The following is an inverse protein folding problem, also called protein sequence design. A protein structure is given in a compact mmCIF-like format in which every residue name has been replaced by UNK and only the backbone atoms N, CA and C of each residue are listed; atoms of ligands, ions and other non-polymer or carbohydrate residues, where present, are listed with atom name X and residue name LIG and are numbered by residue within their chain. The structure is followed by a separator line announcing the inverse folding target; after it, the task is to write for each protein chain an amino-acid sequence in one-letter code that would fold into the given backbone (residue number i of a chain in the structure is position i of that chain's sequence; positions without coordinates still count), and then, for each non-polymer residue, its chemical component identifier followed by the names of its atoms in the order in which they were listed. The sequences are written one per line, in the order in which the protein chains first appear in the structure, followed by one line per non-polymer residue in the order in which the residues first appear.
data_IF_742810125615
#
_entry.id   IF_742810125615
#
_cell.length_a   1.000
_cell.length_b   1.000
_cell.length_c   1.000
_cell.angle_alpha   90.00
_cell.angle_beta   90.00
_cell.angle_gamma   90.00
#
_symmetry.space_group_name_H-M   'P 1'
#
loop_
_entity.id
_entity.type
_entity.pdbx_description
1 polymer ?
#
# COMPACT_ATOMS: atom_id res chain seq x y z
N UNK A 1 -21.31 21.22 -18.55
CA UNK A 1 -21.61 20.22 -17.31
C UNK A 1 -20.76 19.93 -16.72
N UNK A 2 -20.30 19.69 -15.54
CA UNK A 2 -19.32 20.64 -14.31
C UNK A 2 -18.70 18.55 -14.16
N UNK A 3 -17.59 18.75 -13.68
CA UNK A 3 -17.14 17.13 -14.11
C UNK A 3 -16.06 17.91 -12.32
N UNK A 4 -16.89 16.44 -11.66
CA UNK A 4 -16.18 16.67 -10.17
C UNK A 4 -15.14 15.24 -10.56
N UNK A 5 -13.90 15.56 -10.55
CA UNK A 5 -12.77 14.88 -9.80
C UNK A 5 -12.77 14.79 -8.82
N UNK A 6 -12.47 13.59 -8.38
CA UNK A 6 -12.32 13.83 -6.90
C UNK A 6 -10.71 12.81 -6.59
N UNK A 7 -9.77 14.13 -6.94
CA UNK A 7 -8.60 13.46 -6.99
C UNK A 7 -8.22 13.76 -5.75
N UNK A 8 -8.24 13.05 -4.21
CA UNK A 8 -7.57 13.03 -3.10
C UNK A 8 -6.26 13.56 -3.22
N UNK A 9 -5.72 14.94 -3.46
CA UNK A 9 -4.49 15.47 -3.13
C UNK A 9 -4.83 15.93 -1.55
N UNK A 10 -3.43 14.93 -0.45
CA UNK A 10 -3.55 15.63 0.62
C UNK A 10 -2.99 16.72 0.43
N UNK A 11 -2.79 17.97 0.35
CA UNK A 11 -2.19 19.12 0.90
C UNK A 11 -1.66 19.02 1.86
N UNK A 12 -0.39 19.32 2.01
CA UNK A 12 0.21 19.39 3.50
C UNK A 12 0.64 20.80 3.39
N UNK A 13 -0.43 21.38 3.91
CA UNK A 13 0.24 23.06 4.51
C UNK A 13 1.08 22.94 5.36
N UNK A 14 2.66 23.75 5.15
CA UNK A 14 3.66 23.81 5.99
C UNK A 14 3.37 25.57 6.00
N UNK A 15 3.09 26.17 7.37
CA UNK A 15 3.42 27.03 7.47
C UNK A 15 4.46 27.40 9.10
N UNK A 16 5.61 27.62 8.58
CA UNK A 16 6.74 28.30 9.20
C UNK A 16 6.34 29.02 10.80
N UNK A 17 6.13 28.81 11.89
CA UNK A 17 6.37 29.20 13.01
C UNK A 17 7.49 29.24 13.62
N UNK A 18 8.02 30.27 13.93
CA UNK A 18 9.24 30.94 14.69
C UNK A 18 9.59 30.87 16.28
N UNK A 19 9.95 29.81 17.16
CA UNK A 19 9.70 29.31 18.19
C UNK A 19 10.52 30.60 19.09
N UNK A 20 9.39 31.16 20.40
CA UNK A 20 9.97 31.85 21.24
C UNK A 20 10.66 31.24 22.79
N UNK A 21 11.53 31.09 23.27
CA UNK A 21 11.73 30.82 24.61
C UNK A 21 11.23 30.18 25.83
N UNK A 22 10.51 28.75 25.95
CA UNK A 22 9.83 28.69 27.19
C UNK A 22 10.87 27.98 28.20
N UNK A 23 10.66 28.34 29.54
CA UNK A 23 11.09 28.38 30.73
C UNK A 23 10.80 26.56 31.15
N UNK A 24 11.82 25.97 31.51
CA UNK A 24 12.07 24.55 31.84
C UNK A 24 11.16 24.30 33.00
N UNK A 25 10.01 23.88 33.34
CA UNK A 25 9.58 23.14 34.72
C UNK A 25 9.76 21.61 34.58
N UNK A 26 10.43 21.00 35.62
CA UNK A 26 10.32 19.85 35.93
C UNK A 26 9.32 19.19 36.30
N UNK A 27 8.36 17.93 35.60
CA UNK A 27 7.54 16.89 35.63
C UNK A 27 8.17 16.50 36.72
N UNK A 28 7.76 15.64 37.89
CA UNK A 28 7.71 14.49 38.62
C UNK A 28 7.93 13.18 37.71
N UNK A 29 8.51 12.00 37.84
CA UNK A 29 8.05 10.83 37.06
C UNK A 29 7.09 10.13 37.25
N UNK A 30 5.81 9.59 36.82
CA UNK A 30 4.83 9.18 37.02
C UNK A 30 4.86 7.63 37.35
N UNK A 31 4.16 6.77 38.23
CA UNK A 31 4.54 5.58 38.39
C UNK A 31 3.78 4.96 37.34
N UNK A 32 4.39 3.67 37.04
CA UNK A 32 3.62 2.79 35.44
C UNK A 32 2.88 2.38 35.97
N UNK A 33 1.79 2.69 34.84
CA UNK A 33 0.14 2.36 34.93
C UNK A 33 0.03 0.77 35.21
N UNK A 34 -0.90 0.70 35.95
CA UNK A 34 -1.40 -0.83 36.49
C UNK A 34 -1.96 -1.73 35.16
N UNK A 35 -1.29 -2.72 35.81
CA UNK A 35 -1.49 -3.91 34.54
C UNK A 35 -3.23 -3.56 34.22
N UNK A 36 -3.57 -3.68 33.02
CA UNK A 36 -5.03 -4.01 32.10
C UNK A 36 -5.44 -4.93 32.66
N UNK A 37 -7.04 -5.23 33.44
CA UNK A 37 -7.42 -6.25 33.31
C UNK A 37 -7.62 -7.28 32.26
N UNK A 38 -7.21 -8.34 32.12
CA UNK A 38 -7.73 -9.08 30.50
C UNK A 38 -9.25 -8.62 30.11
N UNK A 39 -9.64 -9.14 29.07
CA UNK A 39 -10.52 -8.85 28.37
C UNK A 39 -11.05 -10.09 28.32
N UNK A 40 -12.30 -9.77 28.60
CA UNK A 40 -13.28 -11.42 28.89
C UNK A 40 -13.42 -11.57 27.42
N UNK A 41 -13.24 -12.29 26.71
CA UNK A 41 -13.09 -13.52 25.36
C UNK A 41 -14.68 -13.30 25.03
N UNK A 42 -14.83 -12.68 24.20
CA UNK A 42 -16.02 -12.17 23.66
C UNK A 42 -16.23 -13.79 23.23
N UNK A 43 -17.26 -14.54 23.69
CA UNK A 43 -17.49 -15.95 23.10
C UNK A 43 -18.79 -16.19 21.69
N UNK A 44 -19.01 -15.10 21.56
CA UNK A 44 -19.98 -15.55 20.51
C UNK A 44 -19.31 -14.60 19.12
N UNK A 45 -18.17 -14.81 18.34
CA UNK A 45 -17.87 -14.12 17.37
C UNK A 45 -17.60 -15.96 16.68
N UNK A 46 -18.31 -16.10 15.97
CA UNK A 46 -18.90 -17.52 15.08
C UNK A 46 -17.65 -17.14 14.09
N UNK A 47 -16.36 -17.80 14.49
CA UNK A 47 -15.28 -18.49 13.86
C UNK A 47 -15.13 -18.64 12.40
N UNK A 48 -15.08 -17.28 11.75
CA UNK A 48 -14.77 -17.88 10.18
C UNK A 48 -13.50 -17.63 9.58
N UNK A 49 -13.21 -18.74 8.41
CA UNK A 49 -11.94 -18.94 8.07
C UNK A 49 -11.48 -17.69 7.44
N UNK A 50 -10.11 -16.97 7.53
CA UNK A 50 -9.49 -16.64 7.01
C UNK A 50 -8.34 -16.72 6.10
N UNK A 51 -8.22 -16.36 5.13
CA UNK A 51 -7.15 -16.70 4.66
C UNK A 51 -5.51 -15.79 4.77
N UNK A 52 -5.02 -16.06 3.72
CA UNK A 52 -3.91 -14.79 3.12
C UNK A 52 -3.98 -13.49 2.93
N UNK A 53 -4.22 -12.25 4.07
CA UNK A 53 -4.98 -11.28 3.79
C UNK A 53 -4.37 -10.44 2.64
N UNK A 54 -4.48 -9.62 2.35
CA UNK A 54 -4.29 -8.58 0.73
C UNK A 54 -4.83 -7.21 0.55
N UNK A 55 -3.81 -6.38 0.95
CA UNK A 55 -5.05 -4.99 0.30
C UNK A 55 -5.36 -4.81 -0.81
N UNK A 56 -6.17 -4.27 -0.87
CA UNK A 56 -6.78 -3.12 -2.03
C UNK A 56 -5.74 -2.77 -2.82
N UNK A 57 -5.38 -2.79 -4.17
CA UNK A 57 -4.06 -2.33 -4.47
C UNK A 57 -4.21 -1.93 -6.24
N UNK A 58 -4.22 -1.11 -7.15
CA UNK A 58 -3.93 -1.58 -8.59
C UNK A 58 -3.35 -2.43 -9.32
N UNK A 59 -2.40 -3.06 -8.97
CA UNK A 59 -1.58 -4.30 -9.15
C UNK A 59 -1.37 -5.40 -8.01
N UNK A 60 -2.14 -6.70 -8.12
CA UNK A 60 -1.92 -7.15 -8.03
C UNK A 60 -0.55 -8.37 -8.22
N UNK A 61 0.59 -8.56 -7.75
CA UNK A 61 1.67 -9.08 -8.01
C UNK A 61 1.93 -10.45 -7.00
N UNK A 62 1.76 -11.58 -7.96
CA UNK A 62 2.16 -13.15 -7.34
C UNK A 62 3.76 -13.46 -7.80
N UNK A 63 4.10 -14.39 -7.29
CA UNK A 63 5.23 -15.05 -7.66
C UNK A 63 5.56 -14.94 -9.28
N UNK A 64 4.50 -15.56 -9.86
CA UNK A 64 4.44 -15.97 -11.17
C UNK A 64 3.66 -15.15 -12.63
N UNK A 65 3.03 -14.11 -11.63
CA UNK A 65 1.93 -13.38 -12.70
C UNK A 65 2.01 -11.94 -12.03
N UNK A 66 1.20 -11.48 -13.05
CA UNK A 66 0.60 -9.62 -12.24
C UNK A 66 -0.55 -9.44 -12.70
N UNK A 67 -1.12 -9.04 -12.37
CA UNK A 67 -2.89 -8.46 -12.73
C UNK A 67 -3.02 -6.72 -12.26
N UNK A 68 -3.58 -6.30 -13.58
CA UNK A 68 -3.63 -4.84 -13.34
C UNK A 68 -4.77 -4.57 -14.66
N UNK A 69 -5.34 -3.19 -14.19
CA UNK A 69 -6.50 -2.36 -15.19
C UNK A 69 -6.00 -1.69 -16.12
N UNK A 70 -6.01 -1.43 -17.29
CA UNK A 70 -6.36 -0.45 -17.88
C UNK A 70 -7.71 0.26 -18.07
N UNK A 71 -7.86 1.71 -17.87
CA UNK A 71 -9.11 2.03 -18.41
C UNK A 71 -8.78 2.49 -19.71
N UNK A 72 -9.74 2.13 -20.85
CA UNK A 72 -9.89 2.89 -21.96
C UNK A 72 -10.22 4.58 -21.80
N UNK A 73 -10.11 5.53 -23.02
CA UNK A 73 -10.56 6.81 -23.37
C UNK A 73 -11.07 7.10 -22.09
N UNK A 74 -10.55 8.23 -21.66
CA UNK A 74 -11.57 9.68 -20.80
C UNK A 74 -13.52 9.35 -21.03
N UNK A 75 -13.45 8.92 -22.22
CA UNK A 75 -15.11 9.51 -22.74
C UNK A 75 -15.42 7.64 -22.77
N UNK A 76 -14.69 6.74 -22.50
CA UNK A 76 -15.03 5.31 -22.58
C UNK A 76 -15.18 4.79 -21.02
N UNK A 77 -16.28 4.43 -21.12
CA UNK A 77 -16.71 3.23 -19.30
C UNK A 77 -15.88 2.43 -19.56
N UNK A 78 -15.53 1.84 -20.39
CA UNK A 78 -14.64 0.18 -20.66
C UNK A 78 -13.41 0.27 -19.60
N UNK A 79 -13.31 -0.66 -18.37
CA UNK A 79 -12.52 -1.40 -17.73
C UNK A 79 -11.81 -2.51 -18.23
N UNK A 80 -10.68 -2.52 -18.85
CA UNK A 80 -10.39 -3.73 -19.41
C UNK A 80 -8.77 -4.82 -18.11
N UNK A 81 -9.40 -5.27 -17.49
CA UNK A 81 -8.19 -6.22 -17.09
C UNK A 81 -7.26 -7.27 -17.56
N UNK A 82 -5.74 -6.84 -17.27
CA UNK A 82 -4.79 -7.37 -17.90
C UNK A 82 -4.25 -8.70 -16.93
N UNK A 83 -3.72 -9.78 -17.53
CA UNK A 83 -2.79 -10.93 -16.53
C UNK A 83 -1.34 -10.90 -17.34
N UNK A 84 -0.64 -10.09 -16.79
CA UNK A 84 0.99 -10.90 -17.50
C UNK A 84 1.31 -12.16 -16.36
N UNK A 85 1.79 -12.84 -17.33
CA UNK A 85 2.57 -14.15 -17.00
C UNK A 85 3.67 -14.08 -17.29
N UNK A 86 4.53 -13.87 -15.97
CA UNK A 86 6.26 -13.63 -15.96
C UNK A 86 7.07 -15.08 -16.78
N UNK A 87 6.91 -15.91 -16.80
CA UNK A 87 7.33 -16.97 -17.36
C UNK A 87 7.76 -16.81 -19.15
N UNK A 88 6.25 -16.74 -19.83
CA UNK A 88 6.35 -16.51 -21.54
C UNK A 88 6.72 -14.71 -21.34
N UNK A 89 6.78 -13.75 -20.41
CA UNK A 89 6.60 -12.54 -20.77
C UNK A 89 5.31 -11.84 -21.15
N UNK A 90 4.13 -12.61 -21.17
CA UNK A 90 3.06 -12.30 -22.49
C UNK A 90 2.15 -11.96 -21.38
N UNK A 91 1.15 -10.72 -21.85
CA UNK A 91 -0.09 -10.18 -21.42
C UNK A 91 -1.16 -11.11 -22.13
N UNK A 92 -2.38 -10.69 -21.38
CA UNK A 92 -3.55 -11.84 -22.08
C UNK A 92 -4.56 -10.32 -20.99
N UNK A 93 -5.31 -10.63 -21.93
CA UNK A 93 -7.03 -9.56 -21.79
C UNK A 93 -7.57 -10.68 -20.55
N UNK A 94 -7.97 -10.75 -19.74
CA UNK A 94 -8.68 -11.90 -19.02
C UNK A 94 -10.34 -11.02 -18.56
N UNK A 95 -10.51 -9.79 -18.65
CA UNK A 95 -11.41 -9.21 -18.44
C UNK A 95 -12.02 -8.06 -19.19
N UNK A 96 -13.21 -7.90 -19.61
CA UNK A 96 -14.08 -6.21 -20.00
C UNK A 96 -15.30 -6.29 -19.39
N UNK A 97 -15.30 -5.00 -18.93
CA UNK A 97 -16.40 -4.41 -18.32
C UNK A 97 -16.68 -3.07 -18.54
N UNK A 98 -17.92 -2.99 -19.45
CA UNK A 98 -17.98 -1.82 -19.57
C UNK A 98 -19.01 -1.21 -18.53
N UNK A 99 -18.72 -0.12 -17.60
CA UNK A 99 -18.57 1.27 -16.12
C UNK A 99 -20.06 1.83 -16.75
N UNK A 100 -21.26 1.29 -16.86
CA UNK A 100 -22.38 2.12 -16.61
C UNK A 100 -22.44 2.62 -15.27
N UNK A 101 -21.74 2.34 -14.11
CA UNK A 101 -21.92 2.40 -12.30
C UNK A 101 -20.61 3.64 -12.12
N UNK A 102 -20.58 3.41 -10.93
CA UNK A 102 -19.46 4.22 -10.18
C UNK A 102 -18.55 2.72 -9.89
N UNK A 103 -17.55 2.80 -9.94
CA UNK A 103 -16.38 1.77 -10.11
C UNK A 103 -15.64 2.25 -8.34
N UNK A 104 -16.08 1.38 -7.32
CA UNK A 104 -15.44 1.45 -6.13
C UNK A 104 -13.94 0.73 -5.62
N UNK A 105 -13.64 0.01 -6.62
CA UNK A 105 -12.29 -0.61 -6.40
C UNK A 105 -11.73 -0.77 -7.47
N UNK A 106 -10.75 -1.07 -7.35
CA UNK A 106 -9.51 -1.50 -8.46
C UNK A 106 -9.73 -3.09 -8.55
N UNK A 107 -8.80 -3.62 -9.35
CA UNK A 107 -8.77 -5.21 -9.41
C UNK A 107 -8.59 -5.83 -7.82
N UNK A 108 -9.76 -6.58 -7.69
CA UNK A 108 -9.43 -7.98 -6.14
C UNK A 108 -9.19 -9.09 -7.20
N UNK A 109 -8.02 -9.68 -6.99
CA UNK A 109 -7.42 -11.22 -7.12
C UNK A 109 -7.40 -11.76 -6.17
N UNK A 110 -7.87 -13.07 -6.34
CA UNK A 110 -7.94 -14.10 -5.20
C UNK A 110 -6.75 -15.14 -5.42
N UNK A 111 -6.82 -15.84 -4.53
CA UNK A 111 -5.74 -16.72 -4.51
C UNK A 111 -6.11 -18.16 -6.13
N UNK A 112 -7.46 -18.30 -5.67
CA UNK A 112 -7.93 -19.40 -6.94
C UNK A 112 -7.66 -18.36 -8.30
N UNK A 113 -7.23 -17.18 -8.85
CA UNK A 113 -7.32 -16.39 -10.04
C UNK A 113 -8.66 -15.81 -9.83
N UNK A 114 -9.46 -15.67 -9.03
CA UNK A 114 -10.82 -14.90 -9.61
C UNK A 114 -10.57 -13.31 -9.22
N UNK A 115 -11.39 -12.68 -10.34
CA UNK A 115 -10.79 -11.08 -10.57
C UNK A 115 -12.36 -10.88 -9.99
N UNK A 116 -12.09 -9.63 -9.14
CA UNK A 116 -13.08 -8.83 -9.21
C UNK A 116 -13.28 -8.17 -8.69
N UNK A 117 -13.90 -7.04 -9.25
CA UNK A 117 -14.81 -5.55 -9.10
C UNK A 117 -15.83 -5.02 -8.28
N UNK A 118 -15.98 -4.03 -7.79
CA UNK A 118 -16.76 -3.75 -7.20
C UNK A 118 -17.57 -2.26 -7.46
N UNK A 119 -19.26 -2.24 -7.97
CA UNK A 119 -19.63 -1.32 -8.68
C UNK A 119 -20.57 -0.96 -7.56
N UNK A 120 -21.31 0.64 -8.06
CA UNK A 120 -22.84 0.57 -7.29
C UNK A 120 -22.97 1.73 -8.01
N UNK A 121 -24.54 1.74 -8.74
CA UNK A 121 -25.37 2.49 -9.17
C UNK A 121 -25.23 3.65 -9.01
N UNK A 122 -25.85 5.00 -10.12
CA UNK A 122 -25.17 6.25 -9.74
C UNK A 122 -25.74 6.97 -8.46
N UNK A 123 -26.69 6.08 -8.11
CA UNK A 123 -27.38 7.24 -7.00
C UNK A 123 -27.06 6.37 -5.27
N UNK A 124 -25.52 5.38 -5.73
CA UNK A 124 -25.18 4.63 -4.51
C UNK A 124 -26.05 4.13 -3.45
N UNK A 125 -27.28 3.75 -4.07
CA UNK A 125 -28.84 2.80 -3.13
C UNK A 125 -28.45 1.57 -3.46
N UNK A 126 -27.59 0.89 -4.37
CA UNK A 126 -27.26 -0.65 -4.48
C UNK A 126 -25.79 -0.72 -4.52
N UNK A 127 -25.11 -1.66 -4.02
CA UNK A 127 -23.37 -2.32 -4.08
C UNK A 127 -23.62 -3.58 -4.26
N UNK A 128 -22.69 -3.60 -5.42
CA UNK A 128 -22.36 -5.21 -6.03
C UNK A 128 -21.02 -5.42 -6.48
N UNK A 129 -20.70 -6.68 -6.46
CA UNK A 129 -19.51 -7.23 -7.22
C UNK A 129 -19.31 -7.85 -8.15
N UNK A 130 -18.75 -7.84 -8.84
CA UNK A 130 -18.66 -8.94 -10.75
C UNK A 130 -17.34 -9.37 -10.10
N UNK A 131 -16.95 -11.02 -10.25
CA UNK A 131 -16.66 -11.77 -10.35
C UNK A 131 -16.13 -12.45 -11.90
N UNK A 132 -15.21 -12.98 -12.23
CA UNK A 132 -14.27 -12.86 -13.29
C UNK A 132 -13.62 -14.45 -13.14
N UNK A 133 -13.72 -15.73 -13.47
CA UNK A 133 -13.06 -16.40 -13.48
C UNK A 133 -12.48 -17.36 -14.45
N UNK A 134 -11.62 -18.04 -13.88
CA UNK A 134 -10.45 -18.39 -14.96
C UNK A 134 -10.85 -19.18 -16.31
N UNK A 135 -12.08 -19.95 -16.13
CA UNK A 135 -12.90 -20.45 -17.17
C UNK A 135 -13.78 -19.53 -17.95
N UNK A 136 -13.76 -17.96 -17.75
CA UNK A 136 -14.31 -17.39 -18.58
C UNK A 136 -16.06 -16.73 -18.04
N UNK A 137 -16.32 -17.52 -16.77
CA UNK A 137 -17.56 -17.21 -16.32
C UNK A 137 -17.45 -15.95 -15.63
N UNK A 138 -18.57 -15.43 -15.73
CA UNK A 138 -18.63 -14.14 -14.41
C UNK A 138 -19.96 -14.62 -13.70
N UNK A 139 -20.06 -13.68 -12.57
CA UNK A 139 -21.26 -13.51 -11.94
C UNK A 139 -21.28 -12.58 -11.23
N UNK A 140 -22.34 -11.92 -11.20
CA UNK A 140 -22.32 -10.60 -10.29
C UNK A 140 -23.55 -10.67 -9.17
N UNK A 141 -22.92 -10.09 -7.88
CA UNK A 141 -23.93 -10.45 -7.12
C UNK A 141 -24.05 -8.90 -6.10
N UNK A 142 -25.00 -8.31 -5.44
CA UNK A 142 -25.35 -7.79 -4.79
C UNK A 142 -25.19 -8.01 -3.29
N UNK A 143 -24.11 -6.60 -2.49
CA UNK A 143 -23.83 -7.05 -1.57
C UNK A 143 -25.09 -6.09 -0.69
N UNK A 144 -25.21 -6.75 1.05
CA UNK A 144 -26.32 -6.83 1.49
C UNK A 144 -26.18 -5.78 2.22
N UNK A 145 -25.35 -4.68 2.15
CA UNK A 145 -24.93 -3.45 2.39
C UNK A 145 -24.30 -2.72 2.30
N UNK A 146 -24.03 -1.60 1.87
CA UNK A 146 -22.66 -0.66 1.52
C UNK A 146 -21.26 -1.37 1.96
N UNK A 147 -20.28 -1.56 1.47
CA UNK A 147 -18.94 -1.84 1.65
C UNK A 147 -17.89 -1.41 1.17
N UNK A 148 -17.14 -0.76 1.03
CA UNK A 148 -15.56 -0.33 0.21
C UNK A 148 -14.45 -1.36 0.99
N UNK A 149 -14.20 -1.93 -0.03
CA UNK A 149 -13.16 -3.26 0.25
C UNK A 149 -11.73 -2.20 0.48
N UNK A 150 -10.90 -2.57 1.93
CA UNK A 150 -10.18 -2.28 2.39
C UNK A 150 -8.72 -3.44 2.13
N UNK A 151 -9.29 -4.85 2.69
CA UNK A 151 -7.91 -5.93 2.54
C UNK A 151 -9.21 -6.90 2.35
N UNK A 152 -8.44 -7.96 1.44
CA UNK A 152 -9.60 -8.96 1.27
C UNK A 152 -8.47 -10.56 1.09
N UNK A 153 -9.16 -11.74 1.23
CA UNK A 153 -8.76 -12.71 0.65
C UNK A 153 -9.68 -13.64 -0.05
N UNK A 154 -9.04 -15.39 -0.13
CA UNK A 154 -9.85 -15.80 -0.90
C UNK A 154 -11.22 -16.33 -0.64
N UNK A 155 -11.86 -16.05 1.18
CA UNK A 155 -13.08 -16.44 1.81
C UNK A 155 -13.86 -14.53 1.39
N UNK A 156 -13.49 -13.48 1.42
CA UNK A 156 -13.89 -12.29 2.11
C UNK A 156 -13.15 -11.26 1.66
N UNK A 157 -14.42 -9.97 1.42
CA UNK A 157 -13.62 -8.87 2.05
C UNK A 157 -13.76 -7.91 3.16
N UNK A 158 -13.03 -7.09 3.87
CA UNK A 158 -13.29 -6.87 4.67
C UNK A 158 -12.84 -5.63 4.85
N UNK A 159 -13.59 -4.49 5.47
CA UNK A 159 -13.46 -3.11 5.65
C UNK A 159 -13.39 -2.88 7.49
N UNK A 160 -12.37 -2.05 7.64
CA UNK A 160 -12.39 -1.57 9.70
C UNK A 160 -12.28 -0.31 9.46
N UNK A 161 -13.72 -0.05 10.57
CA UNK A 161 -14.13 1.15 10.48
C UNK A 161 -14.09 1.31 12.68
N UNK A 162 -13.58 2.26 13.20
CA UNK A 162 -13.36 2.28 14.40
C UNK A 162 -14.80 1.59 15.28
N UNK A 163 -13.52 0.87 16.19
CA UNK A 163 -14.65 -0.29 16.92
C UNK A 163 -15.61 -1.25 16.36
N UNK A 164 -15.26 -1.18 14.80
CA UNK A 164 -16.21 -2.45 13.83
C UNK A 164 -15.25 -2.90 12.96
N UNK A 165 -15.90 -4.36 12.83
CA UNK A 165 -15.54 -4.93 11.09
C UNK A 165 -16.42 -5.00 10.43
N UNK A 166 -16.56 -4.89 9.24
CA UNK A 166 -17.64 -5.42 8.47
C UNK A 166 -16.57 -6.59 7.56
N UNK A 167 -17.64 -7.56 6.88
CA UNK A 167 -17.00 -8.54 6.23
C UNK A 167 -17.82 -8.47 5.35
N UNK A 168 -17.95 -8.56 4.03
CA UNK A 168 -18.12 -9.53 2.72
C UNK A 168 -18.17 -10.66 2.26
N UNK A 169 -18.74 -11.28 2.47
CA UNK A 169 -18.47 -12.76 2.19
C UNK A 169 -19.02 -13.42 0.24
N UNK A 170 -17.80 -13.91 -0.51
CA UNK A 170 -17.81 -13.57 -1.69
C UNK A 170 -19.18 -14.66 -2.07
N UNK A 171 -18.93 -15.50 -1.76
CA UNK A 171 -20.25 -16.73 -1.92
C UNK A 171 -21.94 -16.18 -2.12
N UNK A 172 -21.59 -15.27 -1.06
CA UNK A 172 -23.28 -15.08 -0.48
C UNK A 172 -23.78 -13.94 -0.47
N UNK A 173 -22.96 -12.91 -0.66
CA UNK A 173 -23.00 -11.64 -0.85
C UNK A 173 -23.12 -10.80 0.36
N UNK A 174 -23.34 -11.81 1.47
CA UNK A 174 -24.02 -11.01 3.01
C UNK A 174 -23.03 -10.48 3.29
N UNK A 175 -23.26 -9.26 3.93
CA UNK A 175 -22.88 -8.72 4.67
C UNK A 175 -22.71 -8.45 6.47
N UNK A 176 -21.62 -9.32 7.15
CA UNK A 176 -22.38 -9.50 8.45
C UNK A 176 -20.90 -8.43 9.43
N UNK A 177 -21.25 -7.86 10.30
CA UNK A 177 -20.22 -6.70 11.31
C UNK A 177 -20.20 -7.43 12.57
N UNK A 178 -19.08 -7.26 13.25
CA UNK A 178 -19.19 -6.99 14.56
C UNK A 178 -18.31 -6.02 15.27
N UNK A 179 -18.51 -5.92 16.83
CA UNK A 179 -17.73 -5.01 17.31
C UNK A 179 -16.44 -5.70 17.63
N UNK A 180 -15.27 -4.52 17.50
CA UNK A 180 -14.04 -5.32 17.85
C UNK A 180 -13.72 -4.18 19.08
N UNK A 181 -12.65 -4.67 19.56
CA UNK A 181 -11.55 -3.47 20.78
C UNK A 181 -10.75 -2.81 19.99
N UNK A 182 -10.71 -1.90 18.85
CA UNK A 182 -9.79 -1.39 18.13
C UNK A 182 -10.66 0.27 18.39
N UNK A 183 -10.12 1.26 19.05
CA UNK A 183 -10.47 2.40 18.97
C UNK A 183 -9.66 3.04 18.16
N UNK A 184 -10.19 4.24 17.51
CA UNK A 184 -9.08 5.46 17.04
C UNK A 184 -8.36 5.00 15.73
N UNK A 185 -8.50 3.98 15.30
CA UNK A 185 -7.37 3.56 13.98
C UNK A 185 -7.27 4.66 13.24
N UNK A 186 -5.83 4.58 12.65
CA UNK A 186 -5.47 5.86 11.82
C UNK A 186 -5.25 5.87 10.29
N UNK A 187 -4.62 4.25 10.24
CA UNK A 187 -4.37 4.02 8.85
C UNK A 187 -4.28 2.60 9.07
N UNK A 188 -4.39 1.70 7.64
CA UNK A 188 -4.21 0.35 7.67
C UNK A 188 -2.64 0.26 6.18
N UNK A 189 -1.79 -0.23 7.21
CA UNK A 189 -0.74 0.04 6.50
C UNK A 189 -0.16 -0.92 5.33
N UNK A 190 -0.72 -2.12 5.68
CA UNK A 190 -0.62 -3.55 5.23
C UNK A 190 -1.25 -4.35 5.69
N UNK A 191 -0.79 -5.98 5.01
CA UNK A 191 -1.24 -7.43 5.48
C UNK A 191 0.45 -8.14 5.90
N UNK A 192 0.26 -8.81 6.79
CA UNK A 192 1.12 -9.39 7.58
C UNK A 192 0.80 -11.00 7.46
N UNK A 193 0.68 -11.74 6.80
CA UNK A 193 0.17 -13.47 6.73
C UNK A 193 -1.60 -13.17 7.16
N UNK A 194 -2.01 -13.19 8.01
CA UNK A 194 -3.78 -13.37 8.22
C UNK A 194 -3.98 -11.90 9.47
N UNK A 195 -3.08 -11.23 9.08
CA UNK A 195 -3.52 -10.34 9.96
C UNK A 195 -2.89 -8.64 9.29
N UNK A 196 -3.36 -7.88 9.89
CA UNK A 196 -3.67 -6.57 9.77
C UNK A 196 -2.77 -5.79 10.15
N UNK A 197 -1.45 -4.81 9.44
CA UNK A 197 -0.85 -4.23 10.28
C UNK A 197 -2.18 -2.72 9.91
N UNK A 198 -1.85 -1.84 11.57
CA UNK A 198 -2.55 -1.20 11.49
C UNK A 198 -1.45 0.42 12.33
N UNK A 199 -2.17 1.53 11.97
CA UNK A 199 -1.70 1.88 13.33
C UNK A 199 -2.99 2.70 13.71
N UNK A 200 -3.07 3.61 15.38
CA UNK A 200 -4.05 4.40 15.92
C UNK A 200 -3.39 5.24 16.47
N UNK A 201 -4.34 6.57 16.79
CA UNK A 201 -3.84 7.43 17.41
C UNK A 201 -3.96 7.19 19.06
N UNK A 202 -3.32 7.23 19.34
CA UNK A 202 -3.24 7.13 21.78
C UNK A 202 -2.73 8.44 21.90
N UNK A 203 -4.23 9.23 22.23
CA UNK A 203 -3.88 10.36 22.98
C UNK A 203 -4.90 10.33 24.13
N UNK A 204 -4.20 11.17 25.25
CA UNK A 204 -4.36 11.49 26.71
C UNK A 204 -5.96 11.46 26.81
N UNK A 205 -6.60 12.33 25.94
CA UNK A 205 -7.76 13.02 25.82
C UNK A 205 -8.57 12.44 24.31
N UNK A 206 -10.01 12.37 24.84
CA UNK A 206 -10.49 11.92 23.63
C UNK A 206 -10.89 12.63 22.69
N UNK A 207 -10.73 12.40 21.35
CA UNK A 207 -10.50 13.36 20.13
C UNK A 207 -11.69 14.18 20.04
N UNK A 208 -11.48 15.41 19.91
CA UNK A 208 -12.67 16.18 19.65
C UNK A 208 -13.34 16.09 18.20
N UNK A 209 -14.40 16.49 18.27
CA UNK A 209 -15.04 16.47 16.82
C UNK A 209 -15.02 18.28 16.04
N UNK A 210 -14.02 18.89 17.04
CA UNK A 210 -14.00 20.17 16.53
C UNK A 210 -12.57 20.61 15.87
N UNK A 211 -12.38 21.08 14.69
CA UNK A 211 -11.08 20.84 13.56
C UNK A 211 -10.01 21.56 14.51
N UNK A 212 -10.37 22.50 15.37
CA UNK A 212 -8.83 23.55 16.13
C UNK A 212 -8.79 22.81 17.28
N UNK A 213 -9.54 21.96 17.83
CA UNK A 213 -9.08 21.20 19.32
C UNK A 213 -8.55 19.69 18.64
N UNK A 214 -9.13 19.11 17.76
CA UNK A 214 -8.92 18.05 17.54
C UNK A 214 -7.30 17.97 16.97
N UNK A 215 -6.71 19.12 16.09
CA UNK A 215 -5.18 19.43 15.48
C UNK A 215 -4.84 19.67 17.01
N UNK A 216 -4.76 20.64 18.06
CA UNK A 216 -4.13 20.31 18.87
C UNK A 216 -4.21 19.36 19.88
N UNK A 217 -4.89 18.29 19.90
CA UNK A 217 -5.31 17.34 20.67
C UNK A 217 -3.98 16.56 19.91
N UNK A 218 -3.91 16.02 18.43
CA UNK A 218 -3.08 15.43 17.74
C UNK A 218 -2.12 15.86 17.48
N UNK A 219 -1.15 17.17 17.86
CA UNK A 219 -0.04 17.47 17.45
C UNK A 219 0.60 17.06 19.11
N UNK A 220 -0.29 16.18 20.00
CA UNK A 220 0.59 15.87 21.38
C UNK A 220 0.22 14.14 21.61
N UNK A 221 -0.53 13.65 20.62
CA UNK A 221 -0.86 12.57 20.01
C UNK A 221 0.13 11.09 20.27
N UNK A 222 0.28 9.84 20.03
CA UNK A 222 1.18 8.99 19.74
C UNK A 222 0.65 8.49 18.51
N UNK A 223 1.56 7.68 18.03
CA UNK A 223 0.98 6.15 16.66
C UNK A 223 1.71 5.45 17.26
N UNK A 224 0.48 4.43 17.76
CA UNK A 224 0.86 3.14 18.10
C UNK A 224 0.57 1.83 16.80
N UNK A 225 1.57 1.00 16.71
CA UNK A 225 1.54 -0.10 15.50
C UNK A 225 1.15 -1.12 15.73
N UNK A 226 -0.20 -1.79 15.47
CA UNK A 226 -0.55 -2.78 15.84
C UNK A 226 -0.56 -3.83 14.96
N UNK A 227 -0.60 -5.19 15.28
CA UNK A 227 -1.63 -6.34 14.32
C UNK A 227 -2.34 -6.90 14.47
N UNK A 228 -3.33 -6.72 14.02
CA UNK A 228 -5.24 -6.96 14.18
C UNK A 228 -5.32 -8.51 13.83
N UNK A 229 -5.21 -9.47 14.42
CA UNK A 229 -6.14 -10.34 13.92
C UNK A 229 -7.58 -10.69 14.04
N UNK A 230 -8.31 -10.69 12.53
CA UNK A 230 -9.64 -11.00 12.18
C UNK A 230 -10.38 -11.64 12.64
N UNK A 231 -9.87 -13.06 12.52
CA UNK A 231 -10.32 -14.32 12.60
C UNK A 231 -10.54 -14.82 14.57
N UNK A 232 -9.73 -13.88 15.30
CA UNK A 232 -9.45 -14.01 16.47
C UNK A 232 -10.20 -12.62 17.51
N UNK A 233 -10.77 -11.74 16.31
CA UNK A 233 -10.72 -10.30 17.60
C UNK A 233 -9.54 -9.94 18.28
N UNK A 234 -8.55 -10.57 18.11
CA UNK A 234 -7.46 -9.79 19.17
C UNK A 234 -6.52 -9.00 18.38
N UNK A 235 -5.87 -7.90 18.83
CA UNK A 235 -4.57 -6.59 19.00
C UNK A 235 -3.17 -6.94 19.65
N UNK A 236 -2.69 -7.33 18.59
CA UNK A 236 -1.28 -7.49 19.48
C UNK A 236 -0.27 -6.06 19.07
N UNK A 237 -0.06 -4.97 19.96
CA UNK A 237 0.87 -4.11 20.02
C UNK A 237 2.46 -4.09 20.04
N UNK A 238 2.64 -3.83 18.51
CA UNK A 238 4.07 -3.73 18.43
C UNK A 238 4.96 -2.94 19.04
N UNK A 239 4.67 -1.29 18.62
CA UNK A 239 5.52 -0.05 19.24
C UNK A 239 4.90 0.83 19.31
N UNK A 240 5.32 2.08 20.03
CA UNK A 240 4.45 3.25 19.79
C UNK A 240 5.67 4.15 19.48
N UNK A 241 5.06 5.96 19.10
CA UNK A 241 6.10 6.57 18.73
C UNK A 241 5.47 7.97 19.00
N UNK A 242 5.77 9.36 18.96
CA UNK A 242 4.97 10.25 18.81
C UNK A 242 4.34 10.36 17.50
N UNK A 243 3.41 10.74 17.30
CA UNK A 243 2.89 11.33 16.02
C UNK A 243 3.84 12.32 15.17
N UNK A 244 4.37 13.09 15.80
CA UNK A 244 5.01 14.47 15.32
C UNK A 244 6.08 13.80 16.32
N UNK A 245 7.18 13.84 15.59
CA UNK A 245 9.09 14.10 16.31
C UNK A 245 9.48 15.09 16.56
N UNK A 246 9.89 15.74 17.69
CA UNK A 246 10.05 16.73 18.60
C UNK A 246 11.66 17.26 17.57
N UNK A 247 12.46 16.44 16.82
CA UNK A 247 13.39 16.74 15.90
C UNK A 247 12.63 17.03 14.66
N UNK A 248 11.69 17.51 14.33
CA UNK A 248 11.14 17.63 12.90
C UNK A 248 11.12 16.49 11.69
N UNK A 249 11.46 15.08 12.52
CA UNK A 249 11.27 14.05 11.47
C UNK A 249 10.24 13.53 10.98
N UNK A 250 9.90 12.25 10.32
CA UNK A 250 8.44 12.12 9.39
C UNK A 250 8.49 10.75 10.34
N UNK A 251 7.33 10.30 10.32
CA UNK A 251 6.83 9.29 10.87
C UNK A 251 7.62 8.06 10.21
N UNK A 252 7.01 6.53 10.90
CA UNK A 252 7.63 5.51 9.87
C UNK A 252 6.46 5.27 8.68
N UNK A 253 6.83 4.92 8.07
CA UNK A 253 6.33 4.63 6.77
C UNK A 253 6.77 3.16 5.81
N UNK A 254 5.87 2.41 6.52
CA UNK A 254 5.53 0.83 5.97
C UNK A 254 6.17 0.66 4.59
N UNK A 255 6.75 -0.56 4.09
CA UNK A 255 7.29 -0.85 3.21
C UNK A 255 6.70 -2.52 2.62
N UNK A 256 6.97 -2.92 3.65
CA UNK A 256 6.97 -4.12 3.25
C UNK A 256 6.79 -5.56 4.73
N UNK A 257 6.98 -6.75 4.53
CA UNK A 257 7.56 -7.58 5.73
C UNK A 257 8.32 -8.98 4.46
N UNK A 258 9.25 -9.25 4.80
CA UNK A 258 10.08 -10.43 4.88
C UNK A 258 10.45 -11.29 6.09
N UNK A 259 9.47 -12.63 6.09
CA UNK A 259 9.92 -14.10 6.99
C UNK A 259 9.14 -12.75 8.00
N UNK A 260 9.97 -12.83 9.40
CA UNK A 260 9.51 -11.69 11.03
C UNK A 260 10.05 -10.53 10.96
N UNK A 261 10.68 -10.04 9.67
CA UNK A 261 10.87 -8.86 9.86
C UNK A 261 9.74 -7.71 9.12
N UNK A 262 9.11 -6.77 9.45
CA UNK A 262 8.91 -5.38 9.04
C UNK A 262 9.73 -4.47 8.67
N UNK A 263 9.82 -3.69 7.60
CA UNK A 263 10.71 -2.62 7.22
C UNK A 263 9.55 -1.14 6.78
N UNK A 264 10.29 -0.15 7.61
CA UNK A 264 9.74 0.93 7.83
C UNK A 264 11.29 2.00 6.93
N UNK A 265 10.55 3.45 6.10
CA UNK A 265 11.42 4.05 5.88
C UNK A 265 10.85 5.41 6.74
N UNK A 266 12.18 6.17 7.16
CA UNK A 266 11.77 7.13 8.40
C UNK A 266 13.02 7.88 8.04
N UNK A 267 12.22 9.56 7.69
CA UNK A 267 13.18 10.69 7.58
C UNK A 267 13.33 11.55 9.48
N UNK A 268 15.05 11.20 9.25
CA UNK A 268 15.43 12.12 10.66
C UNK A 268 15.96 12.89 10.35
N UNK A 269 16.03 14.41 11.40
CA UNK A 269 16.87 15.12 11.77
C UNK A 269 18.53 15.15 11.62
N UNK A 270 19.03 15.67 11.15
CA UNK A 270 20.91 15.30 11.30
C UNK A 270 21.59 16.82 10.62
N UNK A 271 21.68 17.56 12.14
CA UNK A 271 22.55 18.91 12.47
C UNK A 271 21.41 19.43 11.16
N UNK A 272 21.77 19.98 10.37
CA UNK A 272 21.24 21.23 9.52
C UNK A 272 20.55 20.77 8.50
N UNK A 273 20.42 19.15 8.28
CA UNK A 273 20.04 18.63 7.16
C UNK A 273 18.67 17.06 7.74
N UNK A 274 19.08 16.27 6.94
CA UNK A 274 18.34 15.24 7.17
C UNK A 274 19.22 14.25 6.35
N UNK A 275 18.66 12.81 7.41
CA UNK A 275 18.75 11.73 6.84
C UNK A 275 17.88 10.70 6.61
N UNK A 276 17.63 9.68 5.25
CA UNK A 276 16.27 9.12 5.50
C UNK A 276 17.29 7.70 5.71
N UNK A 277 15.88 7.28 6.75
CA UNK A 277 16.73 5.59 7.35
C UNK A 277 15.80 4.47 7.24
N UNK A 278 16.17 3.81 6.66
CA UNK A 278 15.05 2.04 6.18
C UNK A 278 15.80 1.39 8.13
N UNK A 279 14.65 1.34 8.69
CA UNK A 279 14.55 0.78 9.74
C UNK A 279 13.85 -0.83 9.59
N UNK A 280 14.32 -1.67 9.81
CA UNK A 280 13.71 -3.50 10.77
C UNK A 280 13.11 -3.54 11.91
N UNK A 281 11.83 -3.78 11.86
CA UNK A 281 11.27 -4.06 13.33
C UNK A 281 11.33 -6.04 13.30
N UNK A 282 12.25 -5.96 14.12
CA UNK A 282 11.75 -7.76 14.29
C UNK A 282 10.55 -8.15 15.19
N UNK A 283 9.72 -8.89 14.84
CA UNK A 283 8.57 -9.64 15.12
C UNK A 283 8.59 -10.38 16.51
N UNK A 284 9.72 -11.50 15.85
CA UNK A 284 10.04 -12.41 17.24
C UNK A 284 10.74 -11.42 18.85
N UNK A 285 11.70 -10.51 18.25
CA UNK A 285 12.18 -9.91 19.49
C UNK A 285 11.46 -8.84 19.70
N UNK A 286 10.88 -8.24 18.86
CA UNK A 286 10.14 -7.01 19.19
C UNK A 286 10.95 -5.64 19.64
N UNK A 287 12.43 -5.87 18.23
CA UNK A 287 13.37 -4.43 18.52
C UNK A 287 13.31 -4.13 17.26
N UNK A 288 13.48 -2.98 17.26
CA UNK A 288 13.89 -1.96 15.73
C UNK A 288 15.62 -1.78 15.70
N UNK A 289 16.09 -1.91 14.70
CA UNK A 289 17.29 -1.56 14.41
C UNK A 289 17.05 -0.73 12.73
N UNK A 290 18.36 0.15 12.55
CA UNK A 290 18.36 0.74 11.25
C UNK A 290 19.28 0.27 10.61
N UNK A 291 18.41 -0.55 9.72
CA UNK A 291 19.29 -1.33 8.22
C UNK A 291 20.27 -0.55 7.38
N UNK A 292 20.07 0.57 7.22
CA UNK A 292 20.54 1.42 6.20
C UNK A 292 19.85 3.36 6.53
N UNK A 293 21.28 3.44 6.68
CA UNK A 293 20.67 5.77 6.41
C UNK A 293 21.48 6.43 5.61
N UNK A 294 21.08 7.00 4.98
CA UNK A 294 22.19 8.04 4.06
C UNK A 294 21.48 9.85 3.81
N UNK A 295 22.25 10.74 4.07
CA UNK A 295 22.35 11.94 4.24
C UNK A 295 21.25 12.72 2.82
N UNK A 296 20.35 13.27 3.24
CA UNK A 296 19.51 13.81 1.92
C UNK A 296 20.01 15.30 2.27
N UNK A 297 20.47 15.72 0.80
CA UNK A 297 20.85 16.70 1.02
C UNK A 297 19.91 18.22 0.60
N UNK A 298 18.53 17.43 -0.05
CA UNK A 298 17.38 18.48 -0.41
C UNK A 298 15.77 17.80 -0.86
N UNK A 299 15.12 18.96 0.17
CA UNK A 299 13.79 18.46 0.08
C UNK A 299 13.47 17.34 -1.47
N UNK A 300 14.11 18.12 -2.38
CA UNK A 300 13.64 17.38 -3.47
C UNK A 300 13.96 16.23 -4.25
N UNK A 301 14.84 15.18 -3.39
CA UNK A 301 15.52 14.17 -3.97
C UNK A 301 15.00 12.91 -2.41
N UNK A 302 14.58 13.47 -1.72
CA UNK A 302 14.13 12.61 -0.45
C UNK A 302 13.07 11.53 -0.99
N UNK A 303 13.13 10.60 -0.26
CA UNK A 303 11.92 9.77 -0.73
C UNK A 303 10.55 10.29 -0.65
N UNK A 304 10.01 11.02 -1.81
CA UNK A 304 8.89 11.88 -2.00
C UNK A 304 8.01 10.56 -2.00
N UNK A 305 8.44 9.61 -2.23
CA UNK A 305 7.30 8.41 -2.20
C UNK A 305 8.58 7.10 -2.26
N UNK A 306 9.10 6.17 -1.00
CA UNK A 306 9.77 5.28 -0.91
C UNK A 306 8.50 4.28 -1.56
N UNK A 307 9.11 3.34 -2.90
CA UNK A 307 8.27 2.40 -3.16
C UNK A 307 9.34 0.82 -3.03
N UNK A 308 8.15 0.14 -2.79
CA UNK A 308 8.51 -1.11 -2.25
C UNK A 308 8.07 -2.29 -2.97
N UNK A 309 8.68 -3.27 -3.51
CA UNK A 309 8.60 -4.09 -4.50
C UNK A 309 8.74 -5.43 -3.77
N UNK A 310 7.40 -6.36 -3.55
CA UNK A 310 7.67 -7.43 -3.06
C UNK A 310 7.43 -8.78 -4.18
N UNK A 311 7.84 -9.85 -4.31
CA UNK A 311 7.30 -11.20 -4.67
C UNK A 311 6.51 -12.16 -3.49
N UNK A 312 5.49 -12.37 -3.83
CA UNK A 312 4.55 -13.49 -3.18
C UNK A 312 4.39 -12.97 -2.25
N UNK A 313 4.15 -11.49 -1.38
CA UNK A 313 3.89 -11.11 -0.07
C UNK A 313 4.90 -10.70 0.70
N UNK A 314 6.38 -11.50 -0.13
CA UNK A 314 8.07 -11.06 0.75
C UNK A 314 8.24 -9.86 0.22
N UNK A 315 8.58 -9.05 0.88
CA UNK A 315 9.70 -7.93 0.55
C UNK A 315 11.03 -8.16 -0.35
N UNK A 316 11.33 -7.70 -1.25
CA UNK A 316 12.20 -7.81 -2.32
C UNK A 316 13.47 -6.76 -2.51
N UNK A 317 12.83 -5.75 -2.64
CA UNK A 317 13.31 -4.33 -2.77
C UNK A 317 12.71 -3.03 -2.36
N UNK A 318 13.48 -2.03 -1.82
CA UNK A 318 13.06 -0.92 -1.22
C UNK A 318 13.99 -0.13 -2.12
N UNK A 319 13.21 1.02 -2.87
CA UNK A 319 13.49 1.81 -3.20
C UNK A 319 14.02 2.78 -2.54
N UNK A 320 15.21 3.66 -2.45
CA UNK A 320 15.45 4.37 -1.40
C UNK A 320 15.64 5.80 -1.94
N UNK A 321 16.11 6.44 -2.99
CA UNK A 321 16.27 7.40 -4.04
C UNK A 321 16.60 7.35 -4.95
N UNK A 322 15.96 8.26 -5.87
CA UNK A 322 16.73 8.57 -7.07
C UNK A 322 17.49 9.80 -7.32
N UNK A 323 18.83 9.44 -8.35
CA UNK A 323 19.76 10.82 -7.86
C UNK A 323 19.58 10.80 -9.37
N UNK A 324 20.27 11.79 -10.04
CA UNK A 324 20.36 11.95 -11.59
C UNK A 324 20.82 10.83 -12.41
N UNK A 325 21.81 10.06 -11.54
CA UNK A 325 22.35 9.08 -12.44
C UNK A 325 22.34 7.54 -11.74
N UNK A 326 21.22 7.22 -11.07
CA UNK A 326 21.32 6.42 -10.64
C UNK A 326 19.74 5.87 -9.47
N UNK A 327 19.29 4.93 -9.55
CA UNK A 327 18.11 4.89 -8.50
C UNK A 327 19.19 3.90 -7.17
N UNK A 328 19.35 4.21 -6.34
CA UNK A 328 19.65 3.50 -4.87
C UNK A 328 18.62 2.65 -4.21
N UNK A 329 18.42 1.21 -3.96
CA UNK A 329 17.94 0.09 -3.68
C UNK A 329 18.70 -0.76 -3.17
N UNK A 330 17.76 -0.87 -1.85
CA UNK A 330 17.89 -2.07 -0.83
C UNK A 330 17.39 -3.40 -1.68
N UNK A 331 18.44 -4.06 -1.24
CA UNK A 331 17.83 -5.53 -1.83
C UNK A 331 18.00 -6.59 -0.06
N UNK A 332 16.21 -6.82 0.20
CA UNK A 332 15.94 -7.67 1.61
C UNK A 332 16.65 -8.61 1.54
N UNK A 333 16.84 -8.96 0.46
CA UNK A 333 17.74 -10.57 0.69
C UNK A 333 19.02 -10.44 0.84
N UNK A 334 19.99 -9.90 0.63
CA UNK A 334 21.29 -9.83 1.40
C UNK A 334 21.90 -8.38 2.17
N UNK A 335 20.40 -8.00 2.39
CA UNK A 335 20.79 -6.56 3.24
C UNK A 335 21.53 -5.12 2.61
N UNK A 336 21.90 -5.96 1.56
CA UNK A 336 23.12 -4.27 0.41
C UNK A 336 21.81 -3.30 -0.44
N UNK A 337 22.94 -1.93 -0.21
CA UNK A 337 22.20 -1.21 -1.06
C UNK A 337 22.99 -1.38 -2.62
N UNK A 338 22.19 -1.56 -3.91
CA UNK A 338 22.90 -1.13 -4.83
C UNK A 338 22.39 0.30 -5.85
N UNK A 339 23.48 0.46 -6.55
CA UNK A 339 23.10 1.68 -7.04
C UNK A 339 22.92 1.52 -8.85
N UNK A 340 21.47 1.31 -9.06
CA UNK A 340 21.46 1.14 -10.72
C UNK A 340 21.18 2.06 -11.82
N UNK A 341 22.34 2.39 -12.43
CA UNK A 341 21.68 3.20 -13.44
C UNK A 341 20.77 3.79 -13.74
N UNK A 342 20.58 5.07 -13.58
CA UNK A 342 19.24 5.65 -14.41
C UNK A 342 19.44 5.75 -15.68
N UNK A 343 18.18 5.17 -16.18
CA UNK A 343 18.06 5.44 -17.87
C UNK A 343 16.77 6.38 -17.58
N UNK A 344 17.30 7.84 -18.06
CA UNK A 344 16.27 8.43 -19.11
C UNK A 344 16.73 8.01 -20.34
N UNK A 345 15.77 7.28 -21.02
CA UNK A 345 15.49 7.12 -22.34
C UNK A 345 14.96 8.73 -22.39
N UNK A 346 15.53 9.35 -23.55
CA UNK A 346 15.18 10.06 -24.70
C UNK A 346 13.71 9.91 -24.71
N UNK A 347 12.68 9.60 -24.28
CA UNK A 347 11.49 8.79 -24.57
C UNK A 347 10.80 10.44 -25.04
N UNK A 348 10.20 9.86 -26.12
CA UNK A 348 9.21 10.45 -26.83
C UNK A 348 9.48 11.64 -25.84
N UNK A 349 10.09 12.75 -27.10
CA UNK A 349 9.88 14.29 -26.64
C UNK A 349 8.88 14.57 -26.55
N UNK A 350 7.71 14.15 -27.84
CA UNK A 350 6.48 13.59 -28.03
C UNK A 350 4.96 14.27 -26.47
N UNK A 351 5.91 13.41 -25.58
CA UNK A 351 5.19 13.45 -24.00
C UNK A 351 5.51 14.13 -23.24
N UNK A 352 6.75 14.90 -23.06
CA UNK A 352 6.84 15.46 -22.62
C UNK A 352 7.27 15.03 -20.55
N UNK A 353 7.21 13.53 -21.02
CA UNK A 353 7.48 13.28 -19.29
C UNK A 353 9.19 12.24 -19.25
N UNK A 354 10.06 13.46 -18.44
CA UNK A 354 10.70 12.85 -18.16
C UNK A 354 10.83 11.58 -17.16
N UNK A 355 9.99 10.72 -17.13
CA UNK A 355 9.75 9.71 -16.31
C UNK A 355 11.26 8.31 -16.31
N UNK A 356 11.24 7.75 -15.47
CA UNK A 356 12.11 6.77 -14.95
C UNK A 356 11.74 5.58 -15.28
N UNK A 357 12.81 5.42 -16.84
CA UNK A 357 12.43 3.86 -16.98
C UNK A 357 13.76 3.44 -16.40
N UNK A 358 13.10 2.00 -16.55
CA UNK A 358 13.85 0.83 -15.66
C UNK A 358 13.73 1.02 -13.73
N UNK A 359 12.36 1.81 -13.86
CA UNK A 359 11.93 1.29 -12.47
C UNK A 359 11.72 0.01 -12.40
N UNK A 360 11.49 -0.67 -11.24
CA UNK A 360 11.05 -1.75 -10.72
C UNK A 360 9.87 -1.65 -10.49
N UNK A 361 9.14 -2.72 -10.58
CA UNK A 361 7.36 -2.88 -10.60
C UNK A 361 7.18 -4.01 -9.64
N UNK A 362 7.88 -5.37 -9.65
CA UNK A 362 7.89 -6.49 -9.47
C UNK A 362 9.37 -7.13 -9.26
N UNK A 363 9.15 -8.09 -8.36
CA UNK A 363 10.11 -9.10 -7.86
C UNK A 363 9.44 -10.33 -8.42
N UNK A 364 10.00 -11.30 -9.58
CA UNK A 364 9.49 -12.59 -9.72
C UNK A 364 9.48 -13.64 -9.05
N UNK A 365 9.09 -14.54 -8.76
CA UNK A 365 9.54 -15.97 -8.05
C UNK A 365 10.63 -16.25 -9.00
N UNK A 366 10.90 -16.29 -10.52
CA UNK A 366 12.08 -17.30 -10.94
C UNK A 366 13.56 -16.41 -10.79
N UNK A 367 13.55 -15.28 -9.96
CA UNK A 367 14.26 -13.97 -9.84
C UNK A 367 14.75 -13.09 -11.04
N UNK A 368 13.47 -12.74 -11.68
CA UNK A 368 13.40 -12.06 -12.32
C UNK A 368 13.02 -10.32 -12.00
N UNK A 369 13.44 -9.25 -12.54
CA UNK A 369 12.63 -7.96 -12.39
C UNK A 369 11.71 -7.84 -13.18
N UNK A 370 10.32 -7.42 -13.02
CA UNK A 370 9.80 -6.73 -14.09
C UNK A 370 9.99 -5.11 -13.95
N UNK A 371 10.14 -4.10 -14.94
CA UNK A 371 10.47 -2.96 -14.87
C UNK A 371 9.52 -2.36 -16.11
N UNK A 372 9.07 -0.89 -15.86
CA UNK A 372 8.90 -0.20 -17.39
C UNK A 372 9.92 0.02 -18.01
N UNK A 373 9.78 -0.22 -19.45
CA UNK A 373 10.41 -0.06 -20.52
C UNK A 373 9.94 0.73 -21.69
N UNK A 374 9.91 1.95 -21.19
CA UNK A 374 9.11 3.16 -21.90
C UNK A 374 7.28 2.68 -22.09
N UNK A 375 6.88 3.50 -23.25
CA UNK A 375 5.73 3.29 -23.17
C UNK A 375 4.98 2.57 -24.58
N UNK A 376 3.87 2.21 -24.79
CA UNK A 376 2.87 1.60 -25.74
C UNK A 376 1.39 2.34 -25.90
N UNK A 377 1.18 2.50 -27.46
CA UNK A 377 0.29 2.86 -27.73
C UNK A 377 -1.14 1.64 -27.90
N UNK A 378 -1.96 1.46 -27.11
CA UNK A 378 -3.14 0.35 -27.36
C UNK A 378 -3.86 1.32 -28.50
N UNK A 379 -4.64 0.06 -29.46
CA UNK A 379 -5.00 1.20 -30.62
C UNK A 379 -6.49 1.61 -30.43
N UNK A 380 -7.04 1.09 -28.89
CA UNK A 380 -8.58 1.84 -28.97
C UNK A 380 -8.06 2.74 -27.28
N UNK A 381 -7.20 3.43 -27.39
CA UNK A 381 -6.43 4.20 -26.22
C UNK A 381 -6.28 5.24 -26.44
N UNK A 382 -6.75 6.56 -26.00
CA UNK A 382 -6.16 7.68 -26.15
C UNK A 382 -5.07 8.10 -25.64
N UNK A 383 -4.11 7.51 -24.71
CA UNK A 383 -3.07 8.07 -23.88
C UNK A 383 -1.95 6.94 -24.11
N UNK A 384 -0.96 7.02 -24.21
CA UNK A 384 0.25 5.83 -24.33
C UNK A 384 0.29 5.27 -22.52
N UNK A 385 0.36 3.93 -22.68
CA UNK A 385 0.77 3.49 -21.13
C UNK A 385 1.89 2.99 -21.31
N UNK A 386 2.65 2.46 -19.80
CA UNK A 386 3.55 2.08 -19.61
C UNK A 386 3.82 1.02 -20.27
N UNK A 387 5.27 0.41 -21.15
CA UNK A 387 5.44 -0.76 -21.99
C UNK A 387 6.26 -1.37 -20.75
N UNK A 388 6.29 -2.63 -20.41
CA UNK A 388 7.27 -3.49 -19.72
C UNK A 388 8.38 -4.42 -19.90
N UNK A 389 9.05 -4.73 -19.73
CA UNK A 389 10.43 -5.43 -19.82
C UNK A 389 10.86 -6.65 -18.74
N UNK A 390 11.33 -7.49 -18.93
CA UNK A 390 11.83 -8.41 -17.77
C UNK A 390 13.43 -8.35 -17.62
N UNK A 391 14.00 -8.72 -16.79
CA UNK A 391 15.43 -8.63 -16.53
C UNK A 391 15.71 -9.93 -15.24
N UNK A 392 16.97 -10.21 -15.81
CA UNK A 392 17.30 -10.95 -14.38
C UNK A 392 18.16 -10.33 -12.96
N UNK A 393 17.58 -10.39 -11.82
CA UNK A 393 17.55 -9.48 -10.91
C UNK A 393 18.95 -9.35 -10.68
N UNK A 394 20.04 -10.10 -10.68
CA UNK A 394 21.34 -9.84 -10.63
C UNK A 394 22.03 -8.46 -11.68
N UNK A 395 21.29 -9.19 -13.00
CA UNK A 395 21.58 -8.21 -13.85
C UNK A 395 21.18 -7.06 -13.75
N UNK A 396 20.19 -6.68 -13.07
CA UNK A 396 19.10 -5.05 -13.20
C UNK A 396 19.97 -5.06 -12.31
N UNK A 397 21.02 -4.97 -10.35
CA UNK A 397 21.49 -5.12 -9.87
C UNK A 397 22.65 -4.41 -10.23
N UNK A 398 23.41 -4.73 -11.62
CA UNK A 398 24.70 -4.71 -11.53
C UNK A 398 24.63 -3.39 -12.69
N UNK A 399 23.49 -3.03 -13.28
CA UNK A 399 22.89 -2.01 -13.94
C UNK A 399 22.86 -2.43 -15.54
N UNK A 400 22.30 -3.33 -15.37
CA UNK A 400 22.38 -3.96 -17.11
C UNK A 400 20.77 -3.11 -17.45
N UNK A 401 20.71 -3.34 -18.73
CA UNK A 401 19.55 -2.70 -19.53
C UNK A 401 18.95 -3.65 -20.73
N UNK A 402 19.34 -4.89 -20.55
CA UNK A 402 19.28 -5.99 -21.65
C UNK A 402 17.73 -6.31 -20.76
N UNK A 403 17.03 -5.32 -21.27
CA UNK A 403 15.64 -6.31 -21.08
C UNK A 403 14.69 -7.41 -22.12
N UNK A 404 14.37 -8.17 -21.42
CA UNK A 404 13.00 -8.78 -22.50
C UNK A 404 11.70 -7.59 -22.66
N UNK A 405 11.15 -7.94 -23.55
CA UNK A 405 10.38 -6.81 -23.26
C UNK A 405 9.33 -7.63 -23.67
N UNK A 406 8.30 -7.26 -22.53
CA UNK A 406 6.54 -7.96 -22.52
C UNK A 406 6.22 -7.60 -23.83
N UNK A 407 5.17 -8.99 -24.45
CA UNK A 407 4.79 -9.00 -25.13
C UNK A 407 3.56 -8.31 -25.18
N UNK A 408 2.80 -7.36 -25.33
CA UNK A 408 1.49 -6.60 -24.97
C UNK A 408 0.43 -7.09 -25.55
N UNK A 409 -0.54 -7.37 -24.44
CA UNK A 409 -1.79 -7.48 -25.14
C UNK A 409 -2.26 -7.15 -26.71
N UNK A 410 -2.10 -7.55 -27.55
CA UNK A 410 -3.13 -7.54 -29.36
C UNK A 410 -4.66 -7.37 -28.84
N UNK A 411 -4.63 -6.45 -29.39
CA UNK A 411 -6.58 -6.62 -29.79
C UNK A 411 -6.82 -7.72 -31.01
#
# INVERSE_FOLDING_TARGET
MKKLALVFAAALALTACTAAPTETTTIPAADPPAEAAATEENADAEQFQVGELRLCDDWRRDTDTAYYTLYGDVDTTELTGLKLDYADGVQTKIMSLTIADTLYSDLLVTNDNVVRVFLANEDGSEFRFKSFYPDGRSEERTASQEITPMVYDEYAAYVLRDNCVARLDWQTGEVTTWDTSIPQIDEILGAVGNKILLTRIVSDMPLPTDPEMYEAVIQNSQREFDLYDIATNTLEKLFIEPRYPEDGGSWKIYQGCRGDMLYFVQRKSDGDGYKEALLGYDLTTGTMQELYAEASSDWVGGFSNPKSFACGGQLELVFLQSTPDALHIYNAADGQVYNVPYHDPTLNAAYGTGENYGCPIAVTGDGRVLVTDGYTQYPDYDYPTDAYGLIDLEDYLAGSTDYQPVQMWAQ
#
